data_IF_170658987116
#
_entry.id   IF_170658987116
#
_cell.length_a   1.000
_cell.length_b   1.000
_cell.length_c   1.000
_cell.angle_alpha   90.00
_cell.angle_beta   90.00
_cell.angle_gamma   90.00
#
_symmetry.space_group_name_H-M   'P 1'
#
loop_
_entity.id
_entity.type
_entity.pdbx_description
1 polymer ?
#
# COMPACT_ATOMS: atom_id res chain seq x y z
N UNK A 1 -4.22 1.53 22.84
CA UNK A 1 -3.10 0.32 21.97
C UNK A 1 -3.08 0.71 21.07
N UNK A 2 -2.25 0.34 20.34
CA UNK A 2 -1.97 1.11 18.72
C UNK A 2 -1.84 -0.29 18.30
N UNK A 3 -2.55 -1.41 18.49
CA UNK A 3 -2.21 -2.69 18.26
C UNK A 3 -3.07 -2.57 17.21
N UNK A 4 -4.07 -1.40 16.54
CA UNK A 4 -5.04 -1.33 15.39
C UNK A 4 -4.82 -1.05 14.38
N UNK A 5 -3.18 -1.00 14.30
CA UNK A 5 -2.89 -0.60 13.24
C UNK A 5 -3.08 -1.48 11.25
N UNK A 6 -3.03 -2.93 12.10
CA UNK A 6 -2.59 -3.88 11.28
C UNK A 6 -4.36 -4.48 10.90
N UNK A 7 -5.38 -3.87 11.03
CA UNK A 7 -6.78 -3.74 11.26
C UNK A 7 -7.49 -2.67 10.26
N UNK A 8 -6.59 -2.00 9.28
CA UNK A 8 -7.34 -0.71 8.77
C UNK A 8 -7.95 -1.56 7.35
N UNK A 9 -9.22 -1.12 7.09
CA UNK A 9 -9.23 -1.30 5.27
C UNK A 9 -9.06 -0.21 4.88
N UNK A 10 -9.15 -0.54 3.20
CA UNK A 10 -8.90 0.59 2.58
C UNK A 10 -9.20 2.04 2.41
N UNK A 11 -10.23 2.28 2.86
CA UNK A 11 -11.13 3.23 3.29
C UNK A 11 -10.49 4.20 4.05
N UNK A 12 -10.60 3.46 5.36
CA UNK A 12 -10.17 3.53 6.98
C UNK A 12 -8.92 4.23 6.73
N UNK A 13 -8.07 3.09 6.18
CA UNK A 13 -6.19 3.78 5.57
C UNK A 13 -6.60 4.98 5.03
N UNK A 14 -7.15 5.15 4.04
CA UNK A 14 -6.74 6.25 2.98
C UNK A 14 -7.51 7.50 3.90
N UNK A 15 -8.46 7.68 4.57
CA UNK A 15 -8.85 8.15 5.34
C UNK A 15 -8.33 8.70 6.59
N UNK A 16 -7.13 8.17 7.06
CA UNK A 16 -6.27 8.62 8.14
C UNK A 16 -5.41 9.19 7.70
N UNK A 17 -4.97 8.85 6.32
CA UNK A 17 -3.65 9.10 5.57
C UNK A 17 -4.23 10.58 4.94
N UNK A 18 -5.40 10.88 5.02
CA UNK A 18 -6.09 11.74 3.97
C UNK A 18 -5.57 11.99 2.67
N UNK A 19 -5.66 11.09 2.43
CA UNK A 19 -5.79 11.00 0.62
C UNK A 19 -7.05 9.94 -0.20
N UNK A 20 -7.12 10.42 -0.89
CA UNK A 20 -8.36 9.90 -1.96
C UNK A 20 -8.10 8.50 -2.71
N UNK A 21 -6.69 8.13 -2.84
CA UNK A 21 -6.51 6.72 -3.46
C UNK A 21 -5.52 6.36 -2.32
N UNK A 22 -5.31 5.22 -1.52
CA UNK A 22 -4.43 5.02 -0.41
C UNK A 22 -3.14 4.12 -1.61
N UNK A 23 -3.64 3.27 -2.31
CA UNK A 23 -2.70 2.79 -3.57
C UNK A 23 -1.89 3.65 -3.88
N UNK A 24 -2.13 4.47 -4.53
CA UNK A 24 -1.54 5.88 -5.44
C UNK A 24 -0.55 6.58 -4.16
N UNK A 25 -1.16 6.78 -3.02
CA UNK A 25 0.18 7.22 -2.30
C UNK A 25 1.17 6.02 -1.47
N UNK A 26 0.71 4.76 -1.41
CA UNK A 26 1.90 3.83 -1.31
C UNK A 26 2.62 3.57 -2.95
N UNK A 27 2.40 3.90 -3.95
CA UNK A 27 2.98 3.86 -4.83
C UNK A 27 4.09 5.03 -4.93
N UNK A 28 3.32 6.07 -4.62
CA UNK A 28 4.55 7.66 -4.52
C UNK A 28 5.38 7.29 -2.77
N UNK A 29 4.97 6.68 -2.07
CA UNK A 29 5.79 6.71 -1.12
C UNK A 29 7.22 5.70 -1.48
N UNK A 30 7.04 4.60 -2.28
CA UNK A 30 7.82 4.19 -2.70
C UNK A 30 9.08 4.02 -3.69
N UNK A 31 8.11 5.14 -4.43
CA UNK A 31 9.12 5.82 -5.89
C UNK A 31 9.55 6.53 -5.08
N UNK A 32 9.42 7.38 -4.18
CA UNK A 32 9.93 8.47 -3.37
C UNK A 32 11.16 8.34 -2.73
N UNK A 33 11.29 6.47 -2.41
CA UNK A 33 12.64 6.00 -1.91
C UNK A 33 12.24 5.61 -0.30
N UNK A 34 11.12 5.60 0.20
CA UNK A 34 10.62 5.55 1.59
C UNK A 34 10.23 4.21 1.67
N UNK A 35 10.66 3.06 1.42
CA UNK A 35 10.95 1.66 1.06
C UNK A 35 9.70 1.40 2.78
N UNK A 36 10.57 2.01 4.03
CA UNK A 36 10.30 1.28 5.58
C UNK A 36 8.87 1.54 5.34
N UNK A 37 8.40 3.27 4.92
CA UNK A 37 7.42 3.41 5.14
C UNK A 37 6.21 2.74 4.08
N UNK A 38 6.64 2.63 3.09
CA UNK A 38 5.77 1.81 1.91
C UNK A 38 5.50 0.54 2.50
N UNK A 39 6.03 -0.21 3.17
CA UNK A 39 5.87 -1.57 3.78
C UNK A 39 4.91 -1.64 5.40
N UNK A 40 5.04 -0.25 5.60
CA UNK A 40 4.16 -0.27 7.12
C UNK A 40 2.87 0.52 6.54
N UNK A 41 2.81 0.71 5.43
CA UNK A 41 1.41 1.16 5.45
C UNK A 41 0.80 -0.73 4.86
N UNK A 42 1.28 -1.10 3.95
CA UNK A 42 0.76 -2.55 3.52
C UNK A 42 0.68 -2.72 4.81
N UNK A 43 1.55 -3.24 5.96
CA UNK A 43 1.10 -4.00 7.03
C UNK A 43 -0.03 -3.76 7.55
N UNK A 44 -0.40 -2.05 7.75
CA UNK A 44 -1.65 -1.75 8.46
C UNK A 44 -3.04 -2.39 7.56
N UNK A 45 -2.92 -2.50 6.66
CA UNK A 45 -4.32 -3.08 5.55
C UNK A 45 -4.71 -4.65 6.15
N UNK A 46 -6.19 -4.47 6.52
CA UNK A 46 -6.40 -6.09 6.42
C UNK A 46 -5.78 -6.42 5.51
N UNK A 47 -6.24 -8.30 5.37
CA UNK A 47 -5.72 -8.88 3.94
C UNK A 47 -6.93 -8.45 3.01
N UNK A 48 -8.09 -7.88 3.12
CA UNK A 48 -8.36 -7.52 1.76
C UNK A 48 -8.49 -6.65 1.38
N UNK A 49 -7.84 -5.73 2.14
CA UNK A 49 -7.38 -4.50 1.86
C UNK A 49 -5.91 -4.43 0.40
N UNK A 50 -5.25 -5.73 1.10
CA UNK A 50 -3.83 -6.06 0.66
C UNK A 50 -4.27 -6.23 -0.20
N UNK A 51 -5.17 -7.44 -0.91
CA UNK A 51 -5.51 -8.00 -2.00
C UNK A 51 -5.76 -6.92 -2.64
N UNK A 52 -6.76 -5.88 -2.33
CA UNK A 52 -7.05 -4.64 -3.56
C UNK A 52 -5.73 -4.27 -3.43
N UNK A 53 -4.91 -3.82 -3.28
CA UNK A 53 -3.67 -3.20 -3.25
C UNK A 53 -3.21 -4.06 -4.20
N UNK A 54 -2.78 -5.13 -3.96
CA UNK A 54 -1.91 -5.41 -5.37
C UNK A 54 -2.32 -5.92 -6.59
N UNK A 55 -3.94 -5.89 -6.57
CA UNK A 55 -4.46 -6.26 -8.09
C UNK A 55 -4.73 -4.81 -8.28
N UNK A 56 -4.58 -3.64 -7.72
CA UNK A 56 -4.14 -2.34 -8.37
C UNK A 56 -3.41 -2.06 -8.76
N UNK A 57 -2.14 -2.59 -8.22
CA UNK A 57 -0.99 -2.64 -8.95
C UNK A 57 -0.59 -3.54 -10.75
N UNK A 58 -1.48 -4.27 -10.39
CA UNK A 58 -1.69 -5.08 -11.84
C UNK A 58 -2.67 -4.66 -12.96
N UNK A 59 -3.59 -3.36 -12.12
CA UNK A 59 -3.98 -2.17 -13.27
C UNK A 59 -3.81 -0.76 -13.96
N UNK A 60 -2.37 -0.50 -12.98
CA UNK A 60 -2.03 0.71 -13.26
C UNK A 60 -0.95 0.16 -14.63
N UNK A 61 -0.72 1.68 -14.74
CA UNK A 61 0.15 2.19 -15.48
C UNK A 61 1.69 1.26 -15.10
N UNK A 62 2.36 1.20 -14.12
CA UNK A 62 3.40 1.07 -13.97
C UNK A 62 3.44 -0.78 -14.58
N UNK A 63 4.92 -0.36 -15.23
CA UNK A 63 5.79 -1.79 -15.83
C UNK A 63 5.89 -2.95 -14.73
N UNK A 64 5.81 -3.42 -15.51
CA UNK A 64 6.25 -5.08 -15.05
C UNK A 64 7.36 -5.16 -13.58
N UNK A 65 8.07 -4.84 -14.33
CA UNK A 65 9.42 -4.47 -13.66
C UNK A 65 9.27 -3.44 -12.35
N UNK A 66 8.65 -2.71 -11.88
CA UNK A 66 8.57 -1.97 -11.15
C UNK A 66 7.58 -2.75 -10.49
N UNK A 67 6.34 -3.23 -10.71
CA UNK A 67 5.24 -3.43 -9.79
C UNK A 67 6.27 -5.08 -8.87
N UNK A 68 7.04 -5.66 -9.64
CA UNK A 68 7.77 -7.01 -9.22
C UNK A 68 8.73 -6.58 -8.29
N UNK A 69 8.94 -5.48 -8.14
CA UNK A 69 9.64 -4.98 -6.98
C UNK A 69 9.29 -4.40 -6.14
N UNK A 70 8.21 -4.32 -6.08
CA UNK A 70 7.25 -3.32 -5.07
C UNK A 70 6.42 -4.12 -3.99
N UNK A 71 6.22 -5.56 -5.30
CA UNK A 71 6.02 -6.60 -4.05
C UNK A 71 6.83 -7.51 -3.19
N UNK A 72 8.13 -7.71 -4.14
CA UNK A 72 9.30 -8.54 -3.43
C UNK A 72 9.57 -7.62 -2.01
N UNK A 73 9.09 -6.37 -2.24
CA UNK A 73 9.91 -5.42 -0.89
C UNK A 73 8.61 -5.48 -0.18
N UNK A 74 6.84 -5.73 -0.19
CA UNK A 74 6.21 -6.19 0.72
C UNK A 74 6.21 -7.81 1.07
N UNK A 75 7.10 -8.48 0.48
CA UNK A 75 6.77 -10.16 1.35
C UNK A 75 7.37 -10.64 2.81
#
# INVERSE_FOLDING_TARGET
MATKRHSKTWEQQAKYYEVDNIAEYMVETYLNGNISTYRELYRELKPAGRRLFISWLFHTELNSTEIEKMILAIL
#
